data_IF_875724359792
#
_entry.id   IF_875724359792
#
_cell.length_a   1.000
_cell.length_b   1.000
_cell.length_c   1.000
_cell.angle_alpha   90.00
_cell.angle_beta   90.00
_cell.angle_gamma   90.00
#
_symmetry.space_group_name_H-M   'P 1'
#
loop_
_entity.id
_entity.type
_entity.pdbx_description
1 polymer ?
#
# COMPACT_ATOMS: atom_id res chain seq x y z
N UNK A 1 -7.79 20.96 -35.46
CA UNK A 1 -6.68 19.83 -34.92
C UNK A 1 -6.82 20.10 -33.89
N UNK A 2 -7.36 19.08 -32.67
CA UNK A 2 -7.38 19.34 -31.62
C UNK A 2 -6.25 18.33 -31.04
N UNK A 3 -5.16 19.00 -30.74
CA UNK A 3 -4.15 18.28 -29.89
C UNK A 3 -4.45 17.66 -29.24
N UNK A 4 -4.62 16.50 -28.78
CA UNK A 4 -4.72 16.18 -27.07
C UNK A 4 -3.15 15.62 -26.10
N UNK A 5 -3.29 16.53 -25.10
CA UNK A 5 -2.09 16.65 -24.44
C UNK A 5 -1.69 15.13 -24.16
N UNK A 6 -0.66 14.64 -24.35
CA UNK A 6 0.04 13.64 -23.84
C UNK A 6 0.16 13.56 -22.78
N UNK A 7 -0.50 13.25 -21.47
CA UNK A 7 -0.43 13.58 -19.80
C UNK A 7 0.94 12.76 -19.92
N UNK A 8 1.95 12.93 -19.51
CA UNK A 8 2.89 12.14 -18.91
C UNK A 8 2.25 10.89 -17.50
N UNK A 9 2.33 9.95 -18.07
CA UNK A 9 2.25 8.86 -17.02
C UNK A 9 3.09 8.73 -16.35
N UNK A 10 2.92 9.18 -14.82
CA UNK A 10 3.92 9.23 -13.99
C UNK A 10 3.52 8.07 -13.22
N UNK A 11 4.60 7.32 -12.91
CA UNK A 11 4.42 5.81 -12.17
C UNK A 11 4.63 6.27 -10.86
N UNK A 12 3.22 5.41 -10.53
CA UNK A 12 2.37 5.64 -9.05
C UNK A 12 3.96 5.88 -7.87
N UNK A 13 3.90 6.46 -7.27
CA UNK A 13 4.61 6.30 -5.83
C UNK A 13 3.93 5.26 -4.62
N UNK A 14 4.76 4.76 -3.91
CA UNK A 14 4.59 3.87 -3.04
C UNK A 14 3.39 4.31 -2.26
N UNK A 15 3.29 5.56 -1.87
CA UNK A 15 2.17 6.29 -1.46
C UNK A 15 0.68 6.37 -1.77
N UNK A 16 0.72 5.99 -3.04
CA UNK A 16 -0.16 6.45 -4.17
C UNK A 16 -0.45 4.98 -3.84
N UNK A 17 0.37 3.67 -4.00
CA UNK A 17 0.13 2.54 -4.29
C UNK A 17 -0.90 1.70 -2.57
N UNK A 18 -0.40 2.68 -1.51
CA UNK A 18 -0.67 2.13 -0.51
C UNK A 18 -2.42 2.80 -0.32
N UNK A 19 -2.06 3.98 -0.99
CA UNK A 19 -3.12 4.27 -0.45
C UNK A 19 -4.56 3.96 -1.51
N UNK A 20 -4.32 4.23 -2.64
CA UNK A 20 -5.39 2.88 -3.58
C UNK A 20 -5.71 1.53 -3.24
N UNK A 21 -4.58 0.51 -2.94
CA UNK A 21 -5.17 -0.83 -1.84
C UNK A 21 -5.96 0.08 -0.65
N UNK A 22 -5.53 0.67 -0.03
CA UNK A 22 -7.00 0.62 1.32
C UNK A 22 -7.89 1.93 0.73
N UNK A 23 -8.35 2.00 -0.01
CA UNK A 23 -9.38 2.58 -1.15
C UNK A 23 -10.43 2.01 -0.87
N UNK A 24 -10.20 -0.08 -1.25
CA UNK A 24 -11.29 -1.22 -0.99
C UNK A 24 -11.95 -0.87 0.28
N UNK A 25 -11.48 -0.43 1.30
CA UNK A 25 -11.56 -0.82 2.69
C UNK A 25 -12.52 0.71 3.62
N UNK A 26 -13.06 0.54 4.50
CA UNK A 26 -13.81 1.20 4.96
C UNK A 26 -13.06 1.45 6.63
N UNK A 27 -13.84 2.97 6.94
CA UNK A 27 -13.58 3.08 8.51
C UNK A 27 -13.87 1.87 9.27
N UNK A 28 -13.19 1.88 10.41
CA UNK A 28 -13.31 0.51 11.38
C UNK A 28 -13.23 -0.87 10.56
N UNK A 29 -12.73 -1.13 9.50
CA UNK A 29 -12.42 -1.76 9.06
C UNK A 29 -10.77 -2.92 9.50
N UNK A 30 -10.28 -3.69 9.47
CA UNK A 30 -9.40 -4.27 10.02
C UNK A 30 -8.59 -5.11 8.94
N UNK A 31 -7.15 -4.66 8.51
CA UNK A 31 -6.27 -4.82 7.52
C UNK A 31 -5.03 -5.26 8.06
N UNK A 32 -4.63 -6.82 6.92
CA UNK A 32 -3.75 -7.38 7.07
C UNK A 32 -2.38 -6.90 6.74
N UNK A 33 -1.27 -6.67 7.62
CA UNK A 33 -0.08 -6.27 6.62
C UNK A 33 0.72 -6.87 5.80
N UNK A 34 0.56 -8.66 6.04
CA UNK A 34 1.31 -9.26 5.17
C UNK A 34 0.09 -9.30 3.49
N UNK A 35 -1.39 -9.44 3.51
CA UNK A 35 -1.90 -9.16 2.31
C UNK A 35 -1.83 -7.72 1.93
N UNK A 36 -1.58 -6.47 2.39
CA UNK A 36 -1.61 -5.38 1.80
C UNK A 36 -0.07 -5.58 1.29
N UNK A 37 1.08 -6.39 1.94
CA UNK A 37 2.29 -6.05 1.38
C UNK A 37 2.22 -6.69 -0.08
N UNK A 38 1.54 -7.97 -0.27
CA UNK A 38 1.02 -8.76 -1.22
C UNK A 38 0.74 -8.06 -2.24
N UNK A 39 -0.48 -6.93 -1.89
CA UNK A 39 -1.53 -5.96 -3.04
C UNK A 39 -0.55 -5.19 -2.82
N UNK A 40 0.88 -4.78 -2.61
CA UNK A 40 1.54 -3.61 -3.62
C UNK A 40 2.47 -4.00 -4.24
N UNK A 41 3.19 -5.65 -3.70
CA UNK A 41 3.84 -5.98 -4.73
C UNK A 41 3.60 -6.44 -5.67
N UNK A 42 2.19 -6.93 -5.65
CA UNK A 42 1.37 -7.39 -6.84
C UNK A 42 1.38 -6.34 -8.14
N UNK A 43 0.92 -4.85 -7.35
CA UNK A 43 0.98 -3.76 -8.32
C UNK A 43 2.36 -3.21 -8.55
N UNK A 44 2.96 -3.05 -7.83
CA UNK A 44 4.24 -2.95 -8.73
C UNK A 44 5.25 -3.77 -8.27
N UNK A 45 6.02 -5.04 -9.18
CA UNK A 45 6.66 -6.04 -9.23
C UNK A 45 8.18 -5.34 -8.73
N UNK A 46 8.86 -3.92 -9.44
CA UNK A 46 10.06 -3.54 -9.03
C UNK A 46 10.18 -2.50 -7.46
N UNK A 47 8.74 -2.62 -6.94
CA UNK A 47 9.21 -1.84 -5.41
C UNK A 47 10.30 -2.43 -5.12
N UNK A 48 11.57 -1.87 -4.28
CA UNK A 48 12.20 -2.04 -4.12
C UNK A 48 12.33 -1.87 -2.51
N UNK A 49 11.12 -1.21 -1.82
CA UNK A 49 11.37 -0.69 -0.52
C UNK A 49 11.26 -1.73 0.49
N UNK A 50 11.79 -1.66 1.74
CA UNK A 50 11.89 -3.03 2.51
C UNK A 50 10.39 -3.09 3.21
N UNK A 51 9.91 -4.33 3.46
CA UNK A 51 8.88 -4.47 3.99
C UNK A 51 8.58 -3.39 5.21
N UNK A 52 9.16 -3.75 6.36
CA UNK A 52 9.33 -2.54 7.78
C UNK A 52 8.43 -1.37 6.82
N UNK A 53 9.35 -0.73 5.76
CA UNK A 53 9.30 0.89 5.30
C UNK A 53 7.92 0.60 4.61
N UNK A 54 7.62 -0.22 4.06
CA UNK A 54 5.86 -0.41 3.53
C UNK A 54 4.89 -0.76 4.75
N UNK A 55 5.15 -1.16 5.51
CA UNK A 55 4.35 -1.47 6.51
C UNK A 55 4.20 -0.38 7.14
N UNK A 56 5.20 0.38 7.65
CA UNK A 56 5.37 1.82 8.27
C UNK A 56 4.43 2.51 7.52
N UNK A 57 4.11 2.55 6.32
CA UNK A 57 3.34 3.10 5.12
C UNK A 57 1.58 3.29 5.44
N UNK A 58 1.74 1.60 5.24
CA UNK A 58 0.13 1.06 5.56
C UNK A 58 -0.05 1.57 7.02
N UNK A 59 0.45 1.52 7.80
CA UNK A 59 0.27 1.70 9.65
C UNK A 59 -0.37 3.32 9.48
N UNK A 60 0.73 4.26 9.19
CA UNK A 60 0.48 5.61 8.93
C UNK A 60 -0.69 5.75 8.70
N UNK A 61 -1.03 5.18 6.56
CA UNK A 61 -2.49 5.56 6.21
C UNK A 61 -3.98 4.70 7.02
N UNK A 62 -4.15 3.28 7.02
CA UNK A 62 -4.79 3.09 7.61
C UNK A 62 -5.20 3.50 9.47
N UNK A 63 -4.38 3.86 9.82
CA UNK A 63 -4.52 4.91 11.50
C UNK A 63 -5.15 6.59 10.65
N UNK A 64 -4.62 7.06 10.19
CA UNK A 64 -5.05 8.14 9.24
C UNK A 64 -6.83 8.01 8.58
N UNK A 65 -7.30 6.67 8.17
CA UNK A 65 -8.54 6.60 7.78
C UNK A 65 -9.43 5.18 8.85
N UNK A 66 -9.18 5.67 10.37
CA UNK A 66 -9.60 5.06 11.32
C UNK A 66 -9.41 3.60 11.18
N UNK A 67 -9.27 2.79 10.27
CA UNK A 67 -8.72 1.26 10.40
C UNK A 67 -8.12 0.74 11.28
N UNK A 68 -8.32 -0.14 11.52
CA UNK A 68 -7.21 -1.54 12.42
C UNK A 68 -6.48 -2.24 11.39
N UNK A 69 -5.19 -2.07 12.29
CA UNK A 69 -4.47 -3.26 11.35
C UNK A 69 -3.65 -4.27 12.23
N UNK A 70 -4.02 -5.49 11.80
CA UNK A 70 -3.46 -6.63 12.04
C UNK A 70 -1.85 -7.07 11.77
N UNK A 71 -0.65 -6.52 12.63
CA UNK A 71 0.25 -7.49 12.14
C UNK A 71 0.86 -8.89 12.34
N UNK A 72 0.38 -9.32 10.91
CA UNK A 72 0.93 -10.88 10.26
C UNK A 72 1.89 -10.72 9.54
N UNK A 73 2.63 -10.05 9.14
CA UNK A 73 3.81 -9.87 7.95
C UNK A 73 4.85 -10.99 8.63
N UNK A 74 5.47 -11.00 9.60
CA UNK A 74 6.55 -11.50 10.34
C UNK A 74 6.79 -13.10 9.78
N UNK A 75 7.99 -13.40 9.70
CA UNK A 75 7.82 -15.09 9.86
C UNK A 75 7.87 -15.68 11.34
N UNK A 76 7.56 -16.63 11.21
CA UNK A 76 8.25 -17.25 12.38
C UNK A 76 9.50 -17.31 13.20
N UNK A 77 10.63 -17.24 11.79
CA UNK A 77 11.78 -17.95 12.17
C UNK A 77 12.36 -16.22 12.50
N UNK A 78 11.63 -14.89 12.65
CA UNK A 78 12.07 -13.82 12.83
C UNK A 78 12.07 -13.61 14.50
N UNK A 79 11.83 -14.81 15.50
CA UNK A 79 11.64 -14.10 16.65
C UNK A 79 12.25 -14.44 17.64
#
# INVERSE_FOLDING_TARGET
MNVAAEVPVMDPTVQDLVSSALSKFRAGDTVSTRAMLEAIRHADPSCEDSDDHLVELIVMAAVGKTMGVVFDHRSPDER
#
